data_IF_016698634847
#
_entry.id   IF_016698634847
#
_cell.length_a   1.000
_cell.length_b   1.000
_cell.length_c   1.000
_cell.angle_alpha   90.00
_cell.angle_beta   90.00
_cell.angle_gamma   90.00
#
_symmetry.space_group_name_H-M   'P 1'
#
loop_
_entity.id
_entity.type
_entity.pdbx_description
1 polymer ?
#
# COMPACT_ATOMS: atom_id res chain seq x y z
N UNK A 1 5.57 -1.65 23.51
CA UNK A 1 4.08 -1.47 23.17
C UNK A 1 3.63 -2.44 23.59
N UNK A 2 2.11 -2.04 24.29
CA UNK A 2 1.24 -3.43 25.03
C UNK A 2 0.57 -3.29 23.22
N UNK A 3 0.44 -4.77 22.71
CA UNK A 3 -0.45 -4.57 21.28
C UNK A 3 -2.08 -3.61 21.16
N UNK A 4 -2.48 -3.47 22.52
CA UNK A 4 -3.94 -2.65 22.14
C UNK A 4 -3.05 -1.05 22.17
N UNK A 5 -2.67 -0.29 22.66
CA UNK A 5 -1.76 0.68 22.33
C UNK A 5 -1.45 0.62 21.35
N UNK A 6 -0.69 -0.36 20.81
CA UNK A 6 0.00 -0.04 18.89
C UNK A 6 -1.63 0.29 18.17
N UNK A 7 -2.48 -0.81 18.72
CA UNK A 7 -3.37 -0.31 17.62
C UNK A 7 -4.49 0.88 17.96
N UNK A 8 -4.07 1.22 18.85
CA UNK A 8 -5.00 2.44 19.19
C UNK A 8 -4.58 3.84 18.49
N UNK A 9 -2.86 3.82 18.03
CA UNK A 9 -1.92 4.39 17.90
C UNK A 9 -1.87 4.40 16.52
N UNK A 10 -2.08 3.85 15.59
CA UNK A 10 -2.20 3.71 14.34
C UNK A 10 -3.12 4.89 13.61
N UNK A 11 -2.75 5.52 12.96
CA UNK A 11 -3.44 6.94 11.89
C UNK A 11 -2.81 6.88 10.46
N UNK A 12 -3.95 7.33 9.76
CA UNK A 12 -3.66 7.65 8.51
C UNK A 12 -3.00 9.06 8.34
N UNK A 13 -1.82 8.92 8.36
CA UNK A 13 -0.97 10.11 7.45
C UNK A 13 -1.12 10.68 6.04
N UNK A 14 -1.68 11.72 5.64
CA UNK A 14 -1.64 11.95 4.77
C UNK A 14 -0.14 12.66 4.05
N UNK A 15 0.07 12.62 2.75
CA UNK A 15 1.65 12.99 2.17
C UNK A 15 1.86 14.38 1.89
N UNK A 16 1.19 15.23 2.30
CA UNK A 16 1.58 16.64 3.02
C UNK A 16 2.38 16.94 4.63
N UNK A 17 2.13 15.93 5.16
CA UNK A 17 2.46 15.66 6.49
C UNK A 17 3.73 14.77 6.48
N UNK A 18 3.99 14.23 5.28
CA UNK A 18 5.44 13.13 5.50
C UNK A 18 6.65 14.35 5.58
N UNK A 19 7.56 13.51 6.33
CA UNK A 19 8.87 14.16 6.78
C UNK A 19 9.68 14.03 5.66
N UNK A 20 9.41 13.14 4.42
CA UNK A 20 10.33 13.01 3.38
C UNK A 20 11.73 11.98 3.85
N UNK A 21 11.43 11.22 5.41
CA UNK A 21 12.67 10.45 5.25
C UNK A 21 12.36 9.16 4.19
N UNK A 22 14.34 8.84 4.22
CA UNK A 22 14.49 7.58 3.27
C UNK A 22 14.04 6.69 4.61
N UNK A 23 13.18 5.32 3.67
CA UNK A 23 12.89 4.58 4.52
C UNK A 23 14.05 2.93 3.85
N UNK A 24 14.45 2.87 5.01
CA UNK A 24 15.46 1.31 5.10
C UNK A 24 14.51 0.33 4.68
N UNK A 25 15.38 -0.31 3.61
CA UNK A 25 15.28 -1.56 3.43
C UNK A 25 15.04 -2.69 4.03
N UNK A 26 15.81 -2.68 5.17
CA UNK A 26 15.20 -3.35 6.61
C UNK A 26 13.96 -3.28 7.01
N UNK A 27 13.24 -1.73 6.85
CA UNK A 27 12.10 -1.57 7.31
C UNK A 27 10.87 -2.07 6.99
N UNK A 28 11.38 -1.86 5.35
CA UNK A 28 10.25 -2.30 3.82
C UNK A 28 10.71 -3.66 4.16
N UNK A 29 11.29 -4.47 4.32
CA UNK A 29 11.30 -5.73 4.44
C UNK A 29 10.41 -6.31 5.65
N UNK A 30 10.77 -6.04 7.14
CA UNK A 30 9.89 -6.26 8.16
C UNK A 30 8.85 -5.51 8.05
N UNK A 31 7.73 -4.90 6.91
CA UNK A 31 6.29 -4.61 7.06
C UNK A 31 6.01 -5.54 5.91
N UNK A 32 6.89 -6.05 4.87
CA UNK A 32 6.44 -7.00 4.15
C UNK A 32 5.91 -8.32 4.81
N UNK A 33 7.03 -8.79 5.70
CA UNK A 33 6.95 -9.93 6.38
C UNK A 33 5.94 -10.22 7.57
N UNK A 34 5.13 -8.68 8.09
CA UNK A 34 4.39 -8.67 8.71
C UNK A 34 2.99 -9.10 8.10
N UNK A 35 2.93 -8.63 6.78
CA UNK A 35 1.70 -8.65 5.92
C UNK A 35 1.96 -10.59 5.91
N UNK A 36 2.83 -11.52 5.57
CA UNK A 36 2.71 -12.60 5.56
C UNK A 36 2.16 -13.27 6.56
N UNK A 37 1.99 -12.76 7.35
CA UNK A 37 0.79 -13.24 8.95
C UNK A 37 -0.53 -13.10 8.85
N UNK A 38 -0.21 -12.71 7.82
CA UNK A 38 -2.39 -12.57 7.91
C UNK A 38 -3.23 -13.69 7.54
N UNK A 39 -4.31 -13.98 8.17
CA UNK A 39 -4.96 -15.22 8.47
C UNK A 39 -5.51 -15.36 6.62
N UNK A 40 -5.24 -16.57 6.40
CA UNK A 40 -5.75 -16.96 4.82
C UNK A 40 -6.41 -18.20 4.55
N UNK A 41 -7.89 -18.19 4.22
CA UNK A 41 -8.88 -19.53 4.63
C UNK A 41 -7.60 -20.61 3.24
N UNK A 42 -7.80 -21.58 3.33
CA UNK A 42 -6.86 -22.76 2.64
C UNK A 42 -5.30 -22.33 1.95
N UNK A 43 -4.67 -21.19 2.63
CA UNK A 43 -3.57 -20.59 2.65
C UNK A 43 -3.84 -20.37 1.14
N UNK A 44 -4.67 -19.72 0.98
CA UNK A 44 -4.50 -19.28 -0.82
C UNK A 44 -3.06 -17.65 -1.13
N UNK A 45 -3.31 -16.96 0.26
CA UNK A 45 -2.32 -16.12 0.23
C UNK A 45 -2.39 -15.26 -1.22
N UNK A 46 -3.18 -14.37 -1.32
CA UNK A 46 -3.65 -13.97 -2.63
C UNK A 46 -2.94 -12.60 -2.47
N UNK A 47 -2.43 -12.47 -1.87
CA UNK A 47 -1.58 -10.79 -1.30
C UNK A 47 -0.44 -10.75 -2.40
N UNK A 48 -0.02 -9.79 -2.80
CA UNK A 48 1.07 -9.34 -4.19
C UNK A 48 1.40 -8.12 -3.65
N UNK A 49 2.87 -7.57 -3.43
CA UNK A 49 2.84 -6.16 -3.34
C UNK A 49 3.94 -5.81 -4.25
N UNK A 50 4.07 -4.85 -5.09
CA UNK A 50 5.14 -4.15 -5.49
C UNK A 50 5.65 -3.00 -5.17
N UNK A 51 6.80 -3.08 -4.77
CA UNK A 51 7.67 -1.99 -3.70
C UNK A 51 8.34 -0.87 -5.15
N UNK A 52 7.39 0.31 -4.97
CA UNK A 52 8.44 1.36 -5.74
C UNK A 52 8.64 2.30 -5.13
N UNK A 53 10.29 2.87 -5.40
CA UNK A 53 11.32 3.78 -4.88
C UNK A 53 11.88 4.60 -5.87
N UNK A 54 12.04 5.49 -5.94
CA UNK A 54 12.86 6.41 -6.47
C UNK A 54 12.12 6.87 -7.66
N UNK A 55 13.15 6.37 -9.26
CA UNK A 55 12.78 6.79 -10.29
C UNK A 55 11.13 5.82 -10.68
N UNK A 56 11.21 4.74 -10.07
CA UNK A 56 9.86 4.08 -10.70
C UNK A 56 8.65 3.95 -9.75
N UNK A 57 8.86 5.08 -8.58
CA UNK A 57 7.86 6.20 -7.95
C UNK A 57 6.85 7.16 -8.67
N UNK A 58 8.17 7.66 -9.13
CA UNK A 58 8.03 9.60 -9.60
C UNK A 58 7.34 8.51 -11.21
N UNK A 59 7.81 7.94 -11.57
CA UNK A 59 7.33 7.19 -13.37
C UNK A 59 5.85 6.83 -13.03
N UNK A 60 5.64 5.73 -11.55
CA UNK A 60 4.27 5.69 -11.34
C UNK A 60 3.47 6.86 -11.48
N UNK A 61 3.73 8.05 -10.89
CA UNK A 61 3.14 9.28 -10.33
C UNK A 61 2.58 9.88 -12.14
N UNK A 62 3.64 10.13 -12.67
CA UNK A 62 3.47 10.36 -14.68
C UNK A 62 2.53 9.53 -14.93
N UNK A 63 2.17 8.33 -14.65
CA UNK A 63 1.21 7.17 -15.20
C UNK A 63 -0.36 7.66 -14.66
N UNK A 64 0.01 7.37 -13.45
CA UNK A 64 -1.39 7.81 -12.74
C UNK A 64 -2.22 9.42 -13.07
N UNK A 65 -1.00 10.24 -13.56
CA UNK A 65 -1.72 11.84 -14.25
C UNK A 65 -2.35 11.15 -15.63
N UNK A 66 -1.33 10.62 -16.21
CA UNK A 66 -1.82 10.46 -17.29
C UNK A 66 -2.95 9.29 -17.69
N UNK A 67 -3.07 8.87 -17.20
CA UNK A 67 -4.45 7.26 -17.17
C UNK A 67 -5.44 8.35 -16.43
N UNK A 68 -5.44 9.45 -15.54
CA UNK A 68 -6.40 10.29 -15.47
C UNK A 68 -7.09 10.98 -16.59
N UNK A 69 -6.12 11.67 -17.06
CA UNK A 69 -6.32 12.97 -18.04
C UNK A 69 -6.99 12.05 -19.28
N UNK A 70 -7.10 10.58 -19.66
CA UNK A 70 -7.01 9.55 -20.77
C UNK A 70 -8.44 8.88 -20.38
N UNK A 71 -9.33 8.93 -18.55
CA UNK A 71 -9.97 8.40 -18.60
C UNK A 71 -11.42 9.11 -17.61
N UNK A 72 -10.92 10.51 -17.79
CA UNK A 72 -11.61 11.45 -16.68
C UNK A 72 -12.46 12.43 -17.90
N UNK A 73 -13.71 12.76 -18.23
CA UNK A 73 -14.39 13.29 -19.11
C UNK A 73 -14.23 15.13 -18.62
N UNK A 74 -14.38 15.12 -17.25
CA UNK A 74 -14.09 16.82 -16.56
C UNK A 74 -12.44 16.44 -16.09
N UNK A 75 -11.81 16.62 -17.00
CA UNK A 75 -10.48 17.09 -16.42
C UNK A 75 -10.28 17.73 -15.60
N UNK A 76 -9.29 17.98 -14.61
CA UNK A 76 -9.02 18.97 -13.50
C UNK A 76 -7.35 18.89 -13.51
N UNK A 77 -6.49 20.08 -13.85
CA UNK A 77 -5.37 20.52 -13.64
C UNK A 77 -4.61 20.62 -12.27
N UNK A 78 -6.05 20.59 -11.06
CA UNK A 78 -5.59 20.11 -9.65
C UNK A 78 -5.30 18.92 -9.43
N UNK A 79 -6.42 17.93 -9.98
CA UNK A 79 -6.67 16.96 -9.64
C UNK A 79 -5.16 16.11 -10.43
N UNK A 80 -4.94 16.45 -11.34
CA UNK A 80 -3.56 15.84 -12.27
C UNK A 80 -2.45 15.88 -11.24
N UNK A 81 -2.36 17.14 -10.70
CA UNK A 81 -0.73 17.56 -10.36
C UNK A 81 -0.64 17.34 -9.37
N UNK A 82 -1.89 16.62 -8.14
CA UNK A 82 -2.42 16.22 -6.93
C UNK A 82 -1.53 15.10 -6.78
N UNK A 83 -1.95 14.00 -8.04
CA UNK A 83 -1.81 12.46 -8.22
C UNK A 83 -0.22 12.71 -8.33
N UNK A 84 0.68 13.21 -9.12
CA UNK A 84 2.03 13.16 -9.46
C UNK A 84 2.66 13.66 -8.39
N UNK A 85 1.86 14.98 -7.60
CA UNK A 85 3.08 15.15 -6.45
C UNK A 85 2.73 14.44 -4.89
N UNK A 86 1.89 13.50 -5.58
CA UNK A 86 1.54 12.59 -3.88
C UNK A 86 2.55 11.55 -4.35
N UNK A 87 3.11 10.96 -5.28
CA UNK A 87 4.03 9.92 -5.89
C UNK A 87 5.52 10.66 -5.17
N UNK A 88 5.65 11.92 -5.53
CA UNK A 88 7.27 12.62 -5.18
C UNK A 88 7.22 12.61 -3.35
N UNK A 89 6.38 13.16 -2.87
CA UNK A 89 6.24 13.09 -1.65
C UNK A 89 6.57 11.75 -0.51
N UNK A 90 5.92 10.73 -0.98
CA UNK A 90 6.32 9.62 -0.71
C UNK A 90 7.70 9.03 -0.76
N UNK A 91 8.30 8.63 0.19
CA UNK A 91 9.65 7.86 0.20
C UNK A 91 9.62 6.70 -0.35
N UNK A 92 8.62 5.67 -0.28
CA UNK A 92 8.12 4.66 -0.56
C UNK A 92 6.96 4.45 -0.84
N UNK A 93 6.18 3.62 -2.39
CA UNK A 93 4.88 3.26 -2.42
C UNK A 93 4.71 1.82 -2.43
N UNK A 94 3.89 1.00 -1.57
CA UNK A 94 3.81 -0.22 -2.18
C UNK A 94 2.50 -0.30 -2.79
N UNK A 95 2.36 -0.79 -3.85
CA UNK A 95 0.99 -1.16 -4.90
C UNK A 95 0.65 -2.76 -4.17
N UNK A 96 -0.95 -2.87 -3.34
CA UNK A 96 -1.14 -3.69 -3.03
C UNK A 96 -2.51 -4.44 -4.48
N UNK A 97 -1.72 -5.29 -4.74
CA UNK A 97 -2.38 -6.17 -5.51
C UNK A 97 -2.93 -8.14 -5.35
N UNK A 98 -3.98 -8.20 -5.69
CA UNK A 98 -4.04 -9.77 -5.39
C UNK A 98 -4.18 -10.62 -6.82
N UNK A 99 -3.62 -11.56 -6.26
CA UNK A 99 -4.08 -12.66 -6.99
C UNK A 99 -5.06 -13.74 -6.68
N UNK A 100 -6.31 -14.23 -7.39
CA UNK A 100 -7.04 -14.95 -6.86
C UNK A 100 -6.48 -16.49 -7.36
N UNK A 101 -6.66 -17.43 -6.49
CA UNK A 101 -6.45 -18.86 -6.23
C UNK A 101 -7.13 -19.38 -7.21
N UNK A 102 -6.26 -19.98 -8.54
CA UNK A 102 -6.46 -20.63 -9.93
C UNK A 102 -7.67 -21.37 -9.79
N UNK A 103 -7.50 -22.16 -8.87
CA UNK A 103 -8.52 -22.80 -9.02
C UNK A 103 -10.06 -22.34 -8.21
N UNK A 104 -10.40 -21.23 -8.01
CA UNK A 104 -11.16 -20.66 -7.03
C UNK A 104 -11.68 -21.56 -6.29
N UNK A 105 -10.81 -21.87 -5.96
CA UNK A 105 -11.70 -22.81 -4.22
C UNK A 105 -12.62 -21.78 -2.93
N UNK A 106 -12.10 -20.60 -3.01
CA UNK A 106 -12.66 -19.95 -1.90
C UNK A 106 -13.93 -18.83 -3.04
N UNK A 107 -14.66 -18.08 -2.21
CA UNK A 107 -14.96 -17.18 -2.55
C UNK A 107 -14.31 -16.02 -2.90
N UNK A 108 -14.53 -15.19 -3.92
CA UNK A 108 -13.27 -13.85 -3.95
C UNK A 108 -13.16 -12.98 -3.05
N UNK A 109 -14.52 -12.62 -2.02
CA UNK A 109 -14.62 -11.72 -0.80
C UNK A 109 -13.88 -12.38 0.37
N UNK A 110 -13.45 -13.87 0.38
CA UNK A 110 -12.83 -13.95 1.27
C UNK A 110 -11.23 -13.71 1.05
N UNK A 111 -10.98 -13.49 -0.21
CA UNK A 111 -9.11 -13.57 -0.69
C UNK A 111 -8.98 -11.92 -0.21
N UNK A 112 -10.31 -11.29 -0.89
CA UNK A 112 -10.39 -9.70 -0.43
C UNK A 112 -9.81 -9.52 1.33
N UNK A 113 -10.80 -10.38 1.94
CA UNK A 113 -10.60 -10.08 3.08
C UNK A 113 -9.66 -10.45 3.57
N UNK A 114 -8.52 -11.11 3.22
CA UNK A 114 -7.36 -11.68 3.50
C UNK A 114 -6.25 -10.84 3.25
N UNK A 115 -6.22 -10.40 1.98
CA UNK A 115 -5.38 -8.89 1.58
C UNK A 115 -5.62 -7.85 2.42
N UNK A 116 -6.71 -7.47 2.46
CA UNK A 116 -7.33 -6.41 4.13
C UNK A 116 -6.89 -6.70 5.18
N UNK A 117 -6.62 -7.57 5.60
CA UNK A 117 -5.69 -8.17 7.09
C UNK A 117 -4.46 -8.19 6.99
N UNK A 118 -3.87 -8.73 5.82
CA UNK A 118 -2.69 -8.23 5.53
C UNK A 118 -1.91 -6.82 5.47
N UNK A 119 -2.74 -6.22 4.68
CA UNK A 119 -2.42 -4.48 4.75
C UNK A 119 -2.65 -3.90 6.24
N UNK A 120 -3.15 -4.07 6.92
CA UNK A 120 -3.73 -4.00 8.40
C UNK A 120 -2.73 -4.44 9.29
N UNK A 121 -1.99 -5.44 9.12
CA UNK A 121 -0.47 -6.09 9.47
C UNK A 121 0.54 -5.64 9.62
N UNK A 122 0.60 -4.97 7.67
CA UNK A 122 1.73 -3.82 7.48
C UNK A 122 1.48 -2.68 8.27
N UNK A 123 0.55 -2.21 8.03
CA UNK A 123 0.29 -0.56 8.98
C UNK A 123 0.35 -0.99 10.23
N UNK A 124 0.64 -1.92 11.11
CA UNK A 124 0.92 -1.89 12.17
C UNK A 124 2.16 -2.06 12.31
N UNK A 125 3.17 -2.99 11.82
CA UNK A 125 4.33 -2.59 11.90
C UNK A 125 4.86 -1.50 11.49
N UNK A 126 4.47 -0.84 10.18
CA UNK A 126 4.94 0.43 10.13
C UNK A 126 4.70 1.70 11.32
N UNK A 127 3.47 1.33 12.10
CA UNK A 127 3.44 2.21 12.76
C UNK A 127 4.06 1.79 14.58
N UNK A 128 4.68 0.87 14.39
CA UNK A 128 5.81 0.21 15.58
C UNK A 128 7.28 0.81 15.10
N UNK A 129 7.27 0.99 13.81
CA UNK A 129 9.03 1.35 13.71
C UNK A 129 9.15 2.73 13.50
N UNK A 130 8.03 3.28 13.94
CA UNK A 130 8.45 5.05 14.54
C UNK A 130 9.68 5.28 14.58
#
# INVERSE_FOLDING_TARGET
>A
MKILDLIKSRRSIMPNQYNRSLIEDRDINLILDAANWAPSHKKTEPWRYKVLKNKTKDDFGKFLGKKYKESTPNFSNFIHNNLIEKTKKSSVIILICMQRDPNESLPEWEEIASVSMSVQNMWLMATNLK
#
